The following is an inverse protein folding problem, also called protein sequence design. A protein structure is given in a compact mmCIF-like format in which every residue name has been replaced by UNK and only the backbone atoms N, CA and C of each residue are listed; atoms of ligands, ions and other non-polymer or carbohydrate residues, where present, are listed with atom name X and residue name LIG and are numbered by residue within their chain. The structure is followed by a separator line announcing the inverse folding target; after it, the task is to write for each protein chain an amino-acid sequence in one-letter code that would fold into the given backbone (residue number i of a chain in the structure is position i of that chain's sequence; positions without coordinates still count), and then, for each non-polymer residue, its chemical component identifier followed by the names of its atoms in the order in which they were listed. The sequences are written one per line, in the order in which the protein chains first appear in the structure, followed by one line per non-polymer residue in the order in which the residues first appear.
data_IF_733294163454
#
_entry.id   IF_733294163454
#
_cell.length_a   1.000
_cell.length_b   1.000
_cell.length_c   1.000
_cell.angle_alpha   90.00
_cell.angle_beta   90.00
_cell.angle_gamma   90.00
#
_symmetry.space_group_name_H-M   'P 1'
#
loop_
_entity.id
_entity.type
_entity.pdbx_description
1 polymer ?
#
# COMPACT_ATOMS: atom_id res chain seq x y z
N UNK A 1 1.72 -0.27 -27.67
CA UNK A 1 2.52 -0.47 -26.70
C UNK A 1 2.96 0.08 -25.38
N UNK A 2 3.16 -0.30 -24.15
CA UNK A 2 3.44 0.27 -23.22
C UNK A 2 4.98 0.62 -23.23
N UNK A 3 5.13 2.06 -22.63
CA UNK A 3 6.79 1.96 -22.25
C UNK A 3 7.44 1.54 -21.20
N UNK A 4 6.38 1.26 -20.43
CA UNK A 4 7.16 0.39 -19.36
C UNK A 4 6.22 -0.90 -18.87
N UNK A 5 7.10 -1.60 -18.29
CA UNK A 5 6.70 -3.40 -17.78
C UNK A 5 7.18 -3.23 -16.29
N UNK A 6 6.26 -3.75 -15.38
CA UNK A 6 6.32 -3.85 -13.89
C UNK A 6 6.95 -5.63 -13.59
N UNK A 7 7.82 -6.01 -13.86
CA UNK A 7 8.52 -7.14 -13.52
C UNK A 7 7.90 -8.19 -12.23
N UNK A 8 8.18 -7.14 -11.06
CA UNK A 8 7.89 -7.48 -9.79
C UNK A 8 6.98 -6.33 -8.94
N UNK A 9 6.15 -6.65 -7.88
CA UNK A 9 5.68 -5.46 -7.06
C UNK A 9 5.82 -6.23 -6.09
N UNK A 10 6.31 -7.32 -5.49
CA UNK A 10 6.33 -7.39 -3.98
C UNK A 10 7.51 -6.71 -3.22
N UNK A 11 8.31 -5.94 -3.64
CA UNK A 11 9.10 -5.28 -3.21
C UNK A 11 9.18 -3.80 -3.57
N UNK A 12 9.42 -2.33 -2.66
CA UNK A 12 9.22 -1.12 -3.55
C UNK A 12 10.28 -1.10 -4.51
N UNK A 13 9.82 -0.60 -5.86
CA UNK A 13 10.76 -0.41 -7.08
C UNK A 13 11.47 1.03 -6.48
N UNK A 14 12.33 1.35 -7.56
CA UNK A 14 12.84 2.95 -7.33
C UNK A 14 13.38 3.27 -8.80
N UNK A 15 12.59 4.58 -9.72
CA UNK A 15 12.74 4.40 -10.83
C UNK A 15 13.87 5.47 -10.89
N UNK A 16 14.85 5.53 -11.74
CA UNK A 16 15.86 6.55 -11.47
C UNK A 16 15.92 7.20 -13.05
N UNK A 17 15.72 8.74 -13.47
CA UNK A 17 15.54 9.45 -14.35
C UNK A 17 16.39 10.19 -14.45
N UNK A 18 16.57 10.99 -15.35
CA UNK A 18 17.59 12.12 -15.69
C UNK A 18 16.33 13.38 -16.64
N UNK A 19 16.15 14.35 -16.48
CA UNK A 19 15.27 15.59 -17.05
C UNK A 19 16.44 16.31 -17.70
N UNK A 20 16.56 16.23 -18.60
CA UNK A 20 17.44 17.47 -19.96
C UNK A 20 16.81 18.42 -20.30
N UNK A 21 16.76 19.60 -20.00
CA UNK A 21 16.15 20.82 -20.68
C UNK A 21 16.49 21.92 -20.63
N UNK A 22 16.52 23.25 -21.39
CA UNK A 22 17.16 24.11 -21.85
C UNK A 22 16.26 25.39 -21.23
N UNK A 23 16.83 26.34 -20.93
CA UNK A 23 16.11 27.68 -20.36
C UNK A 23 16.96 28.82 -21.32
N UNK A 24 16.29 29.66 -21.87
CA UNK A 24 15.94 30.41 -22.65
C UNK A 24 15.88 32.21 -21.68
N UNK A 25 17.06 32.74 -21.57
CA UNK A 25 16.70 34.03 -21.63
C UNK A 25 17.55 35.69 -22.22
N UNK A 26 17.27 36.25 -21.92
CA UNK A 26 17.71 37.42 -22.81
C UNK A 26 18.87 37.31 -23.31
N UNK A 27 20.21 36.91 -22.50
CA UNK A 27 21.23 36.38 -22.57
C UNK A 27 22.27 35.14 -23.43
N UNK A 28 20.81 34.61 -24.19
CA UNK A 28 21.11 33.27 -24.94
C UNK A 28 20.18 32.19 -23.93
N UNK A 29 21.07 30.38 -24.27
CA UNK A 29 20.16 29.52 -23.92
C UNK A 29 21.54 28.78 -22.83
N UNK A 30 20.58 28.33 -22.01
CA UNK A 30 21.58 27.40 -20.80
C UNK A 30 20.81 25.98 -21.09
N UNK A 31 21.70 24.77 -21.08
CA UNK A 31 21.22 23.57 -21.07
C UNK A 31 21.29 22.94 -19.81
N UNK A 32 20.35 22.70 -19.20
CA UNK A 32 20.52 21.80 -17.82
C UNK A 32 20.19 20.34 -17.49
N UNK A 33 20.86 19.73 -16.51
CA UNK A 33 20.58 18.22 -16.30
C UNK A 33 19.98 18.11 -14.92
N UNK A 34 19.06 17.39 -14.73
CA UNK A 34 18.51 17.12 -13.41
C UNK A 34 18.22 15.82 -13.36
N UNK A 35 18.70 15.18 -12.72
CA UNK A 35 18.78 13.73 -12.30
C UNK A 35 17.84 13.53 -11.01
N UNK A 36 16.91 12.55 -10.76
CA UNK A 36 16.19 12.36 -10.21
C UNK A 36 15.89 10.73 -10.04
N UNK A 37 15.05 10.49 -8.55
CA UNK A 37 14.53 9.41 -8.80
C UNK A 37 13.36 9.16 -7.53
N UNK A 38 11.80 8.42 -8.28
CA UNK A 38 11.14 8.33 -7.79
C UNK A 38 10.87 6.32 -7.06
N UNK A 39 10.22 6.83 -5.97
CA UNK A 39 10.33 5.51 -5.09
C UNK A 39 8.84 5.29 -5.61
N UNK A 40 8.32 3.63 -5.81
CA UNK A 40 6.88 3.37 -6.15
C UNK A 40 6.84 2.40 -5.07
N UNK A 41 6.16 2.69 -4.23
CA UNK A 41 5.88 1.57 -3.16
C UNK A 41 5.55 0.15 -3.67
N UNK A 42 5.02 -0.71 -2.68
CA UNK A 42 4.16 -1.75 -3.33
C UNK A 42 2.85 -1.87 -3.42
N UNK A 43 2.36 -0.59 -2.43
CA UNK A 43 1.32 -0.30 -2.29
C UNK A 43 0.74 0.90 -3.77
N UNK A 44 1.54 1.34 -4.13
CA UNK A 44 1.29 2.11 -5.76
C UNK A 44 0.71 0.78 -6.88
N UNK A 45 1.29 -0.53 -6.46
CA UNK A 45 0.82 -1.58 -7.37
C UNK A 45 -0.82 -1.92 -7.00
N UNK A 46 -1.29 -1.67 -5.87
CA UNK A 46 -2.24 -2.18 -5.33
C UNK A 46 -3.78 -1.52 -5.96
N UNK A 47 -4.88 -1.83 -5.87
CA UNK A 47 -6.06 -1.48 -6.49
C UNK A 47 -6.89 -1.84 -5.62
N UNK A 48 -7.85 -0.42 -4.99
CA UNK A 48 -9.07 -0.87 -4.26
C UNK A 48 -10.14 -1.79 -5.36
N UNK A 49 -10.37 -2.53 -4.72
CA UNK A 49 -11.51 -3.89 -5.30
C UNK A 49 -12.55 -3.56 -4.32
N UNK A 50 -13.73 -3.77 -4.62
CA UNK A 50 -14.90 -4.09 -3.19
C UNK A 50 -15.30 -5.44 -3.47
N UNK A 51 -15.38 -5.80 -2.99
CA UNK A 51 -15.89 -7.42 -2.20
C UNK A 51 -16.44 -7.88 -1.12
N UNK A 52 -17.21 -8.39 -1.34
CA UNK A 52 -18.25 -8.77 -0.23
C UNK A 52 -17.85 -9.58 0.72
N UNK A 53 -18.85 -9.27 1.92
CA UNK A 53 -18.52 -10.19 3.35
C UNK A 53 -18.54 -12.26 3.00
N UNK A 54 -19.42 -12.12 2.06
CA UNK A 54 -19.14 -13.59 1.90
C UNK A 54 -17.74 -14.54 0.89
N UNK A 55 -17.60 -13.46 -0.07
CA UNK A 55 -16.50 -13.72 -0.78
C UNK A 55 -15.18 -13.97 -0.12
N UNK A 56 -15.18 -12.25 0.87
CA UNK A 56 -14.18 -11.91 1.72
C UNK A 56 -13.90 -13.49 2.76
N UNK A 57 -14.81 -14.19 3.37
CA UNK A 57 -14.61 -14.83 4.15
C UNK A 57 -14.40 -16.10 3.63
N UNK A 58 -15.03 -16.36 2.16
CA UNK A 58 -14.44 -17.86 1.57
C UNK A 58 -13.00 -17.91 0.93
N UNK A 59 -12.60 -16.57 0.68
CA UNK A 59 -11.39 -16.29 0.26
C UNK A 59 -10.35 -16.08 1.83
N UNK A 60 -10.91 -15.96 2.43
CA UNK A 60 -9.96 -16.37 3.70
C UNK A 60 -9.83 -17.53 4.28
N UNK A 61 -11.01 -18.48 3.89
CA UNK A 61 -11.38 -19.93 4.25
C UNK A 61 -10.70 -20.71 3.17
N UNK A 62 -10.43 -20.18 2.01
CA UNK A 62 -9.51 -21.15 1.01
C UNK A 62 -8.72 -21.54 0.60
N UNK A 63 -7.85 -21.18 2.10
CA UNK A 63 -6.34 -21.19 1.95
C UNK A 63 -5.16 -21.15 1.10
N UNK A 64 -5.54 -20.13 0.14
CA UNK A 64 -4.87 -19.00 -0.47
C UNK A 64 -3.38 -18.27 -0.42
N UNK A 65 -4.27 -18.06 0.73
CA UNK A 65 -3.93 -16.51 1.46
C UNK A 65 -2.37 -17.73 2.41
N UNK A 66 -1.61 -17.80 2.12
CA UNK A 66 -0.90 -18.77 3.11
C UNK A 66 0.13 -17.67 3.96
N UNK A 67 0.43 -16.49 3.52
CA UNK A 67 1.50 -15.66 4.39
C UNK A 67 0.70 -14.76 5.15
N UNK A 68 1.10 -14.33 6.38
CA UNK A 68 0.74 -13.58 7.26
C UNK A 68 1.75 -12.58 7.97
N UNK A 69 1.28 -11.43 8.11
CA UNK A 69 2.15 -10.59 9.07
C UNK A 69 1.74 -9.72 9.63
N UNK A 70 1.79 -8.99 10.82
CA UNK A 70 0.87 -7.92 11.37
C UNK A 70 2.30 -6.94 12.12
N UNK A 71 1.58 -5.80 11.96
CA UNK A 71 2.74 -4.67 12.61
C UNK A 71 1.67 -3.75 13.57
N UNK A 72 2.21 -2.93 14.34
CA UNK A 72 1.15 -1.76 15.27
C UNK A 72 1.91 -0.62 14.67
N UNK A 73 0.58 0.59 14.97
CA UNK A 73 1.12 1.74 14.45
C UNK A 73 2.06 2.40 16.03
N UNK A 74 2.62 3.36 15.33
CA UNK A 74 4.18 3.87 15.93
C UNK A 74 3.82 4.91 16.85
N UNK A 75 2.43 5.66 16.53
CA UNK A 75 1.85 6.80 17.29
C UNK A 75 0.21 6.35 17.49
N UNK A 76 -0.31 7.58 18.97
CA UNK A 76 -1.41 6.87 18.79
C UNK A 76 -2.04 7.95 17.98
N UNK A 77 -3.36 6.69 17.35
CA UNK A 77 -4.33 6.88 16.43
C UNK A 77 -5.36 6.55 16.38
N UNK A 78 -6.60 6.87 16.35
CA UNK A 78 -7.65 6.44 16.32
C UNK A 78 -8.14 5.59 15.13
N UNK A 79 -9.01 4.66 15.56
CA UNK A 79 -9.23 3.13 14.52
C UNK A 79 -9.75 4.29 12.96
N UNK A 80 -10.59 4.82 13.29
CA UNK A 80 -11.25 5.67 11.81
C UNK A 80 -10.23 6.09 11.06
N UNK A 81 -9.40 7.12 11.71
CA UNK A 81 -8.08 7.97 11.14
C UNK A 81 -7.33 6.65 10.78
N UNK A 82 -7.11 5.71 10.98
CA UNK A 82 -6.22 4.19 10.45
C UNK A 82 -6.69 3.80 9.41
N UNK A 83 -8.17 3.35 9.39
CA UNK A 83 -8.58 2.91 8.36
C UNK A 83 -9.12 3.88 6.95
N UNK A 84 -9.19 4.99 7.18
CA UNK A 84 -9.13 6.15 6.29
C UNK A 84 -7.70 6.10 5.17
N UNK A 85 -6.94 6.66 6.43
CA UNK A 85 -5.35 6.19 6.04
C UNK A 85 -4.79 5.65 5.48
N UNK A 86 -5.20 4.05 5.28
CA UNK A 86 -5.01 2.89 4.81
C UNK A 86 -5.68 2.67 3.49
N UNK A 87 -6.95 2.85 3.65
CA UNK A 87 -8.00 2.82 2.47
C UNK A 87 -7.44 4.20 1.04
N UNK A 88 -7.02 5.31 1.85
CA UNK A 88 -7.05 6.36 0.56
C UNK A 88 -5.47 6.49 0.16
N UNK A 89 -4.66 6.09 0.82
CA UNK A 89 -3.02 6.12 0.71
C UNK A 89 -2.62 4.86 0.51
N UNK A 90 -2.93 3.57 0.26
CA UNK A 90 -2.73 2.38 -0.02
C UNK A 90 -3.69 1.68 -0.61
N UNK A 91 -4.83 2.05 -1.30
CA UNK A 91 -5.69 1.79 -1.57
C UNK A 91 -6.55 0.18 -1.60
N UNK A 92 -6.97 0.39 -0.76
CA UNK A 92 -8.12 -0.80 0.58
C UNK A 92 -9.22 -0.13 0.34
N UNK A 93 -10.14 -1.36 0.13
CA UNK A 93 -11.27 -1.11 0.63
C UNK A 93 -12.09 -1.53 1.27
N UNK A 94 -12.89 -0.75 2.51
CA UNK A 94 -13.63 -1.56 3.23
C UNK A 94 -14.10 -2.46 2.73
N UNK A 95 -14.35 -3.47 3.99
CA UNK A 95 -15.25 -4.90 3.47
C UNK A 95 -16.69 -4.44 4.68
N UNK A 96 -15.96 -4.34 5.43
CA UNK A 96 -16.86 -4.64 7.29
C UNK A 96 -16.32 -3.95 7.94
N UNK A 97 -17.11 -3.48 8.66
CA UNK A 97 -16.90 -3.29 10.11
C UNK A 97 -17.26 -4.37 11.64
N UNK A 98 -16.85 -4.37 12.67
CA UNK A 98 -16.82 -5.58 13.47
C UNK A 98 -16.21 -5.21 15.01
N UNK A 99 -17.33 -4.31 15.53
CA UNK A 99 -16.93 -4.24 17.19
C UNK A 99 -15.66 -3.40 17.11
N UNK A 100 -14.57 -3.53 17.35
CA UNK A 100 -13.20 -2.85 17.72
C UNK A 100 -12.57 -2.77 16.52
N UNK A 101 -12.83 -3.52 15.38
CA UNK A 101 -12.14 -3.31 14.42
C UNK A 101 -12.70 -3.20 12.79
N UNK A 102 -12.19 -3.56 11.70
CA UNK A 102 -12.47 -3.91 10.39
C UNK A 102 -11.62 -4.58 9.20
N UNK A 103 -12.40 -5.27 8.58
CA UNK A 103 -11.50 -6.20 7.36
C UNK A 103 -11.94 -5.39 5.89
N UNK A 104 -10.35 -5.19 5.82
CA UNK A 104 -10.41 -4.61 4.39
C UNK A 104 -9.67 -5.38 3.44
N UNK A 105 -9.62 -4.84 2.15
CA UNK A 105 -9.48 -5.94 0.78
C UNK A 105 -8.78 -5.21 -0.22
N UNK A 106 -7.93 -5.21 -0.89
CA UNK A 106 -7.15 -5.03 -1.95
C UNK A 106 -6.65 -6.51 -2.78
N UNK A 107 -6.25 -5.68 -4.27
CA UNK A 107 -5.74 -6.90 -5.07
C UNK A 107 -4.90 -5.79 -5.67
N UNK A 108 -3.31 -6.90 -5.92
CA UNK A 108 -2.61 -6.12 -7.15
C UNK A 108 -2.79 -5.93 -8.15
N UNK A 109 -2.11 -5.54 -8.78
CA UNK A 109 -2.03 -5.36 -10.40
C UNK A 109 -1.34 -6.58 -10.88
N UNK A 110 -0.63 -7.52 -10.56
CA UNK A 110 -0.27 -8.84 -10.82
C UNK A 110 -1.39 -9.95 -10.09
N UNK A 111 -2.46 -9.59 -9.46
CA UNK A 111 -3.29 -10.48 -8.79
C UNK A 111 -3.17 -11.17 -7.50
N UNK A 112 -2.19 -10.66 -6.98
CA UNK A 112 -1.77 -11.04 -5.51
C UNK A 112 -3.01 -10.20 -4.61
N UNK A 113 -4.23 -11.33 -3.75
CA UNK A 113 -4.45 -10.78 -2.37
C UNK A 113 -4.09 -10.36 -1.59
N UNK A 114 -3.99 -9.08 -1.14
CA UNK A 114 -4.23 -8.63 0.36
C UNK A 114 -5.54 -8.44 0.96
N UNK A 115 -5.22 -9.04 2.31
CA UNK A 115 -6.59 -8.87 3.29
C UNK A 115 -5.74 -7.87 4.69
N UNK A 116 -6.49 -6.83 5.02
CA UNK A 116 -6.22 -6.70 6.29
C UNK A 116 -7.15 -6.12 7.31
N UNK A 117 -6.64 -6.57 8.84
CA UNK A 117 -7.51 -6.60 10.01
C UNK A 117 -7.16 -5.57 10.51
N UNK A 118 -7.73 -4.32 10.94
CA UNK A 118 -7.58 -3.19 11.47
C UNK A 118 -8.31 -3.33 13.04
N UNK A 119 -7.69 -3.29 13.90
CA UNK A 119 -8.28 -3.78 15.52
C UNK A 119 -7.54 -2.33 16.20
N UNK A 120 -8.53 -1.80 17.13
CA UNK A 120 -7.82 -1.29 18.15
C UNK A 120 -7.89 -2.05 19.20
N UNK A 121 -6.70 -1.94 19.90
CA UNK A 121 -5.66 -2.38 21.22
C UNK A 121 -5.89 -1.72 22.29
N UNK A 122 -6.81 -0.29 22.33
CA UNK A 122 -6.74 0.38 23.64
C UNK A 122 -6.22 1.49 23.77
N UNK A 123 -6.13 2.37 24.13
CA UNK A 123 -4.92 3.59 24.38
C UNK A 123 -4.67 4.00 23.38
N UNK A 124 -5.27 4.45 22.31
CA UNK A 124 -4.93 5.00 21.30
C UNK A 124 -3.84 3.69 20.23
N UNK A 125 -3.73 2.56 20.44
CA UNK A 125 -3.16 1.34 19.90
C UNK A 125 -3.32 0.72 18.25
N UNK A 126 -3.31 0.98 17.43
CA UNK A 126 -3.98 0.21 16.49
C UNK A 126 -3.11 -0.58 15.58
N UNK A 127 -3.55 -2.41 15.68
CA UNK A 127 -2.76 -3.57 15.46
C UNK A 127 -3.23 -3.36 14.18
N UNK A 128 -2.33 -4.00 13.03
CA UNK A 128 -2.96 -4.10 11.37
C UNK A 128 -2.09 -5.29 11.20
N UNK A 129 -2.96 -6.33 11.06
CA UNK A 129 -2.59 -7.88 10.69
C UNK A 129 -3.31 -8.27 9.60
N UNK A 130 -2.01 -8.39 8.35
CA UNK A 130 -1.93 -9.02 7.33
C UNK A 130 -2.40 -10.44 6.93
N UNK A 131 -2.88 -11.01 5.72
CA UNK A 131 -3.09 -11.97 5.14
C UNK A 131 -2.63 -12.22 3.55
N UNK A 132 -1.78 -12.78 2.82
CA UNK A 132 -1.38 -12.24 1.56
C UNK A 132 -1.14 -13.41 0.85
N UNK A 133 -1.39 -13.58 -0.51
CA UNK A 133 -0.43 -14.53 -1.56
C UNK A 133 0.63 -14.70 -1.41
N UNK A 134 1.79 -13.38 -0.90
CA UNK A 134 2.79 -13.09 -1.49
C UNK A 134 3.66 -12.68 0.36
N UNK A 135 4.86 -13.26 0.57
CA UNK A 135 4.95 -13.10 1.90
C UNK A 135 5.90 -11.87 1.98
N UNK A 136 6.60 -11.39 0.92
CA UNK A 136 7.19 -9.88 0.63
C UNK A 136 6.86 -8.52 0.84
N UNK A 137 5.78 -9.04 -0.16
CA UNK A 137 4.66 -8.28 -0.26
C UNK A 137 3.72 -7.94 0.87
N UNK A 138 3.35 -8.28 1.24
CA UNK A 138 2.38 -8.55 2.95
C UNK A 138 3.58 -7.30 3.74
N UNK A 139 4.77 -8.17 4.23
CA UNK A 139 5.56 -7.67 5.02
C UNK A 139 5.57 -5.82 5.02
N UNK A 140 5.83 -5.78 3.34
CA UNK A 140 6.40 -4.30 2.79
C UNK A 140 5.02 -3.45 3.10
N UNK A 141 3.69 -4.02 2.51
CA UNK A 141 2.67 -3.06 2.93
C UNK A 141 1.81 -2.82 4.15
N UNK A 142 2.67 -3.70 5.32
CA UNK A 142 2.71 -3.36 6.60
C UNK A 142 3.50 -2.55 7.34
N UNK A 143 4.50 -2.32 6.49
CA UNK A 143 5.71 -1.16 6.53
C UNK A 143 4.92 -0.37 6.26
N UNK A 144 4.73 0.18 5.48
CA UNK A 144 4.53 0.90 4.67
C UNK A 144 2.54 1.43 5.37
N UNK A 145 1.91 0.81 5.60
CA UNK A 145 1.08 0.87 6.26
C UNK A 145 1.21 1.52 7.52
N UNK A 146 2.65 1.63 9.01
CA UNK A 146 3.25 1.69 9.74
C UNK A 146 3.62 2.86 9.06
N UNK A 147 4.50 3.24 8.63
CA UNK A 147 4.88 5.27 7.94
C UNK A 147 4.20 5.75 7.62
N UNK A 148 2.35 5.02 7.59
CA UNK A 148 1.41 6.47 7.56
C UNK A 148 1.29 7.11 9.28
N UNK A 149 1.64 6.42 10.29
CA UNK A 149 1.24 7.04 11.42
C UNK A 149 3.32 7.68 11.97
N UNK A 150 4.07 8.03 11.13
CA UNK A 150 5.04 8.51 11.44
C UNK A 150 5.14 9.47 11.21
N UNK A 151 5.35 10.86 12.49
CA UNK A 151 5.66 12.05 12.23
C UNK A 151 7.23 12.52 11.67
#
# INVERSE_FOLDING_TARGET
QFAFTVESIVMAQRLRGTLTYMIKDADGSTSEKMDFSIILPCSAFLVASPLSSSDFASLLGSGSLTNKASTKTSEEVELATAIAKICTLQHFAVVEHVDHGASLYSTSVQGHHVCLLVKDLGNHEVSIDGKCTDVSLVSCVLDEARSLFTS
#
